data_IF_162307969576
#
_entry.id   IF_162307969576
#
_cell.length_a   1.000
_cell.length_b   1.000
_cell.length_c   1.000
_cell.angle_alpha   90.00
_cell.angle_beta   90.00
_cell.angle_gamma   90.00
#
_symmetry.space_group_name_H-M   'P 1'
#
loop_
_entity.id
_entity.type
_entity.pdbx_description
1 polymer ?
#
# COMPACT_ATOMS: atom_id res chain seq x y z
N UNK A 1 11.67 19.87 14.01
CA UNK A 1 11.26 18.57 15.14
C UNK A 1 9.78 19.13 15.54
N UNK A 2 8.52 18.76 15.55
CA UNK A 2 6.90 19.78 15.62
C UNK A 2 7.21 19.78 17.30
N UNK A 3 6.36 20.68 17.26
CA UNK A 3 6.16 21.39 18.66
C UNK A 3 5.29 20.46 19.29
N UNK A 4 4.23 19.71 19.76
CA UNK A 4 3.83 18.38 19.84
C UNK A 4 4.86 17.42 20.86
N UNK A 5 6.14 16.96 19.67
CA UNK A 5 7.69 16.15 20.09
C UNK A 5 7.86 17.25 21.10
N UNK A 6 8.31 18.42 20.86
CA UNK A 6 9.36 18.87 21.52
C UNK A 6 8.73 18.99 22.88
N UNK A 7 7.40 19.38 23.38
CA UNK A 7 6.74 19.56 24.69
C UNK A 7 6.56 17.81 25.48
N UNK A 8 6.51 17.08 24.01
CA UNK A 8 6.34 15.63 25.02
C UNK A 8 7.91 14.85 25.34
N UNK A 9 9.25 15.54 24.33
CA UNK A 9 10.45 15.40 25.54
C UNK A 9 10.83 16.40 26.32
N UNK A 10 10.22 17.53 26.49
CA UNK A 10 10.40 17.90 27.39
C UNK A 10 9.56 17.61 28.76
N UNK A 11 8.60 16.75 28.34
CA UNK A 11 7.83 16.45 29.62
C UNK A 11 8.50 14.95 29.87
N UNK A 12 8.98 14.12 29.01
CA UNK A 12 9.37 12.90 29.44
C UNK A 12 10.59 12.82 29.85
N UNK A 13 11.48 14.04 30.12
CA UNK A 13 12.66 14.51 30.50
C UNK A 13 12.47 15.02 31.95
N UNK A 14 11.46 15.56 32.12
CA UNK A 14 10.75 15.96 33.94
C UNK A 14 10.45 14.56 33.92
N UNK A 15 9.45 13.37 33.67
CA UNK A 15 9.36 12.40 34.25
C UNK A 15 10.49 11.39 34.87
N UNK A 16 11.53 11.36 34.33
CA UNK A 16 13.07 10.77 34.48
C UNK A 16 13.41 11.51 35.76
N UNK A 17 13.71 13.13 35.34
CA UNK A 17 13.71 13.66 36.98
C UNK A 17 13.02 13.21 37.91
N UNK A 18 11.88 13.00 37.90
CA UNK A 18 10.81 12.91 39.05
C UNK A 18 10.86 11.03 39.64
N UNK A 19 11.58 10.29 38.78
CA UNK A 19 11.63 9.52 39.06
C UNK A 19 10.93 8.18 38.10
N UNK A 20 10.09 8.42 37.92
CA UNK A 20 9.16 7.93 36.57
C UNK A 20 10.43 6.86 35.37
N UNK A 21 10.08 5.32 35.09
CA UNK A 21 10.25 4.97 33.74
C UNK A 21 10.24 5.85 32.29
N UNK A 22 11.42 5.53 31.64
CA UNK A 22 11.35 6.05 30.87
C UNK A 22 10.44 6.19 29.68
N UNK A 23 9.41 5.04 30.08
CA UNK A 23 8.67 4.68 28.73
C UNK A 23 7.25 5.54 28.71
N UNK A 24 7.24 6.27 30.21
CA UNK A 24 5.97 6.73 31.02
C UNK A 24 5.70 7.69 29.78
N UNK A 25 4.41 7.48 29.18
CA UNK A 25 3.75 8.06 28.58
C UNK A 25 3.55 9.86 28.61
N UNK A 26 4.12 10.97 28.01
CA UNK A 26 3.63 11.71 28.33
C UNK A 26 2.31 12.57 28.26
N UNK A 27 1.25 11.82 26.96
CA UNK A 27 0.05 12.44 26.81
C UNK A 27 0.07 13.64 26.18
N UNK A 28 0.76 13.90 25.39
CA UNK A 28 0.52 15.43 25.37
C UNK A 28 -0.07 15.49 23.61
N UNK A 29 -1.25 16.22 23.68
CA UNK A 29 -2.36 16.53 22.78
C UNK A 29 -2.60 18.31 22.49
N UNK A 30 -2.88 18.22 20.95
CA UNK A 30 -3.02 19.71 20.59
C UNK A 30 -4.93 19.67 21.60
N UNK A 31 -4.94 21.01 22.16
CA UNK A 31 -6.17 21.00 22.22
C UNK A 31 -7.10 21.05 21.78
N UNK A 32 -8.62 20.83 21.80
CA UNK A 32 -9.79 20.61 21.44
C UNK A 32 -10.51 21.99 21.21
N UNK A 33 -10.24 23.07 22.40
CA UNK A 33 -10.99 24.34 22.45
C UNK A 33 -10.24 25.89 22.58
N UNK A 34 -9.95 26.56 22.49
CA UNK A 34 -9.58 27.66 22.52
C UNK A 34 -9.09 27.89 24.16
N UNK A 35 -10.10 27.64 25.30
CA UNK A 35 -10.00 27.67 26.64
C UNK A 35 -8.82 26.99 27.61
N UNK A 36 -8.25 25.89 26.27
CA UNK A 36 -7.56 25.21 27.15
C UNK A 36 -5.93 25.23 26.78
N UNK A 37 -5.60 26.42 26.22
CA UNK A 37 -4.88 26.89 24.96
C UNK A 37 -4.05 26.05 23.78
N UNK A 38 -3.18 26.06 23.49
CA UNK A 38 -2.96 25.42 22.12
C UNK A 38 -2.72 23.85 22.20
N UNK A 39 -1.73 23.29 23.45
CA UNK A 39 -1.73 21.89 23.91
C UNK A 39 -1.87 21.41 24.78
N UNK A 40 -2.27 20.37 25.33
CA UNK A 40 -2.51 19.49 26.77
C UNK A 40 -1.52 18.77 27.21
N UNK A 41 -0.83 18.55 28.40
CA UNK A 41 -0.11 17.70 29.23
C UNK A 41 -1.43 16.61 29.83
N UNK A 42 -1.70 15.67 29.54
CA UNK A 42 -2.31 14.32 30.09
C UNK A 42 -1.74 13.63 31.10
N UNK A 43 -0.13 13.54 30.78
CA UNK A 43 0.46 12.04 31.18
C UNK A 43 0.18 12.33 32.76
N UNK A 44 0.36 13.80 33.79
CA UNK A 44 0.79 13.61 34.86
C UNK A 44 -0.58 12.66 35.79
N UNK A 45 -1.94 12.48 35.25
CA UNK A 45 -2.26 11.65 36.22
C UNK A 45 -2.25 10.33 36.28
N UNK A 46 -1.74 9.46 35.01
CA UNK A 46 -1.41 8.34 34.89
C UNK A 46 0.31 8.28 35.66
N UNK A 47 0.86 8.96 35.61
CA UNK A 47 2.27 9.10 36.75
C UNK A 47 2.48 9.21 37.86
N UNK A 48 0.94 10.25 38.25
CA UNK A 48 1.06 10.59 39.54
C UNK A 48 0.70 8.83 40.48
N UNK A 49 -0.74 8.02 39.41
CA UNK A 49 -0.64 6.91 39.78
C UNK A 49 0.52 5.72 40.34
N UNK A 50 1.29 5.90 39.15
CA UNK A 50 2.40 5.26 39.42
C UNK A 50 3.20 5.29 40.50
N UNK A 51 3.48 6.41 40.60
CA UNK A 51 4.49 7.20 41.99
C UNK A 51 3.35 7.16 43.24
N UNK A 52 1.87 6.66 43.06
CA UNK A 52 1.36 7.20 44.34
C UNK A 52 1.23 8.21 44.86
N UNK A 53 1.39 9.31 44.11
CA UNK A 53 1.10 10.58 44.54
C UNK A 53 -0.24 11.59 44.17
N UNK A 54 -0.23 12.52 44.70
CA UNK A 54 -1.41 13.42 43.88
C UNK A 54 -0.98 14.29 42.32
N UNK A 55 -1.88 13.72 41.90
CA UNK A 55 -1.57 14.16 40.40
C UNK A 55 -1.80 15.66 40.18
N UNK A 56 -2.21 16.44 40.96
CA UNK A 56 -2.39 18.20 40.95
C UNK A 56 -1.18 18.40 41.48
N UNK A 57 -0.37 17.95 42.74
CA UNK A 57 0.92 18.32 42.95
C UNK A 57 2.13 17.55 42.17
N UNK A 58 1.87 16.62 41.34
CA UNK A 58 2.60 16.08 40.20
C UNK A 58 2.84 16.81 39.09
N UNK A 59 1.70 17.69 38.87
CA UNK A 59 1.71 18.45 37.69
C UNK A 59 2.25 19.79 38.19
N UNK A 60 2.22 20.53 39.46
CA UNK A 60 2.95 21.57 39.86
C UNK A 60 4.17 21.02 39.85
N UNK A 61 4.66 20.63 39.96
CA UNK A 61 6.75 19.55 40.11
C UNK A 61 6.77 19.56 38.14
N UNK A 62 6.13 19.45 37.23
CA UNK A 62 6.12 19.26 36.07
C UNK A 62 5.78 20.42 35.74
N UNK A 63 5.59 20.88 35.64
CA UNK A 63 5.08 22.69 35.53
C UNK A 63 6.96 23.45 35.38
N UNK A 64 7.12 23.41 36.96
CA UNK A 64 8.55 24.18 37.18
C UNK A 64 9.91 23.26 36.61
N UNK A 65 9.52 21.59 35.94
CA UNK A 65 10.93 21.25 35.21
C UNK A 65 10.65 21.27 33.59
N UNK A 66 9.75 21.90 33.18
CA UNK A 66 9.12 21.85 31.35
C UNK A 66 10.23 23.54 31.43
N UNK A 67 9.81 24.05 32.31
CA UNK A 67 10.73 25.34 32.01
C UNK A 67 9.93 26.01 30.53
N UNK A 68 8.89 26.52 30.48
CA UNK A 68 8.52 26.36 29.26
C UNK A 68 8.07 28.08 29.20
N UNK A 69 9.20 29.28 29.73
CA UNK A 69 8.70 30.64 29.92
C UNK A 69 9.54 31.23 28.49
N UNK A 70 10.41 30.30 27.77
CA UNK A 70 10.94 30.38 26.07
C UNK A 70 9.85 30.48 25.37
N UNK A 71 8.63 29.73 25.36
CA UNK A 71 7.87 28.95 24.41
C UNK A 71 6.36 29.37 24.26
N UNK A 72 6.30 29.50 25.97
CA UNK A 72 4.78 29.65 26.27
C UNK A 72 4.16 30.80 26.93
N UNK A 73 3.20 31.59 26.82
CA UNK A 73 2.81 32.54 27.23
C UNK A 73 2.01 32.37 28.91
N UNK A 74 1.63 30.91 28.67
CA UNK A 74 0.76 30.83 29.98
C UNK A 74 0.79 28.97 30.01
N UNK A 75 1.02 28.93 31.03
CA UNK A 75 1.15 27.43 31.68
C UNK A 75 0.05 27.14 32.80
N UNK A 76 -0.61 26.64 32.92
CA UNK A 76 -2.15 26.27 33.68
C UNK A 76 -2.02 25.15 33.77
N UNK A 77 -2.71 24.28 35.35
CA UNK A 77 -3.51 23.61 35.42
C UNK A 77 -4.69 23.54 35.82
N UNK A 78 -4.94 22.58 35.07
CA UNK A 78 -6.86 22.47 35.63
C UNK A 78 -6.91 21.04 35.69
N UNK A 79 -8.20 21.12 36.67
CA UNK A 79 -8.81 20.15 37.45
C UNK A 79 -7.67 19.51 38.11
N UNK A 80 -7.60 17.64 37.68
CA UNK A 80 -7.05 16.91 38.57
C UNK A 80 -5.19 17.20 38.34
N UNK A 81 -4.94 18.12 37.28
CA UNK A 81 -3.68 17.68 36.70
C UNK A 81 -3.38 17.69 35.41
N UNK A 82 -4.30 18.17 34.62
CA UNK A 82 -3.99 18.58 33.41
C UNK A 82 -3.19 19.92 33.21
N UNK A 83 -2.33 20.01 32.04
CA UNK A 83 -1.44 21.16 32.01
C UNK A 83 -1.57 21.76 30.69
N UNK A 84 -2.77 22.87 31.06
CA UNK A 84 -2.94 23.41 29.88
C UNK A 84 -1.34 24.79 29.08
N UNK A 85 -1.37 24.50 27.98
CA UNK A 85 0.30 25.43 27.19
C UNK A 85 -0.33 26.06 26.38
N UNK A 86 -0.17 27.61 26.29
CA UNK A 86 -0.58 28.50 25.92
C UNK A 86 0.95 29.09 25.16
N UNK A 87 0.99 28.88 23.56
CA UNK A 87 2.15 29.47 22.63
C UNK A 87 2.55 30.63 23.16
N UNK A 88 3.81 31.38 22.92
CA UNK A 88 3.65 32.95 22.81
C UNK A 88 3.64 33.23 21.15
N UNK A 89 3.00 34.28 20.84
CA UNK A 89 2.92 34.70 19.76
C UNK A 89 3.89 35.09 18.85
N UNK A 90 5.25 35.72 20.14
CA UNK A 90 6.34 36.00 19.43
C UNK A 90 7.35 34.85 19.09
N UNK A 91 7.29 33.48 19.62
CA UNK A 91 8.35 32.12 19.70
C UNK A 91 7.64 31.84 18.44
N UNK A 92 6.33 32.08 18.09
CA UNK A 92 5.30 31.21 16.91
C UNK A 92 5.95 31.68 15.43
N UNK A 93 6.06 33.30 15.88
CA UNK A 93 6.31 34.52 14.90
C UNK A 93 7.81 33.80 13.90
N UNK A 94 8.67 33.65 15.17
CA UNK A 94 10.16 33.05 14.94
C UNK A 94 10.16 31.81 14.31
N UNK A 95 9.13 30.78 14.75
CA UNK A 95 8.95 29.67 14.03
C UNK A 95 8.31 29.54 12.59
N UNK A 96 7.50 30.49 12.51
CA UNK A 96 7.05 30.82 11.22
C UNK A 96 8.21 31.76 10.26
N UNK A 97 8.83 32.67 10.68
CA UNK A 97 9.70 33.07 10.16
C UNK A 97 10.84 31.96 9.21
N UNK A 98 11.26 31.43 10.54
CA UNK A 98 12.18 30.15 10.13
C UNK A 98 11.72 28.87 9.18
N UNK A 99 10.28 28.73 8.78
CA UNK A 99 9.48 28.04 8.31
C UNK A 99 9.66 28.47 7.37
N UNK A 100 9.19 29.97 6.35
CA UNK A 100 9.08 30.53 5.33
C UNK A 100 10.34 30.41 4.60
N UNK A 101 11.43 30.51 5.46
CA UNK A 101 12.64 30.62 4.56
C UNK A 101 13.53 29.20 4.30
N UNK A 102 12.59 27.98 4.76
CA UNK A 102 13.29 26.68 4.51
C UNK A 102 11.89 26.33 3.75
N UNK A 103 12.53 25.61 2.29
CA UNK A 103 11.99 25.17 1.21
C UNK A 103 11.28 23.59 1.44
N UNK A 104 11.11 23.37 2.86
CA UNK A 104 10.31 22.20 3.33
C UNK A 104 9.22 22.62 4.53
N UNK A 105 8.94 24.08 4.46
CA UNK A 105 8.29 24.70 5.34
C UNK A 105 8.62 24.05 6.79
N UNK A 106 9.65 24.01 7.21
CA UNK A 106 10.01 23.17 8.80
C UNK A 106 9.68 22.09 8.91
N UNK A 107 9.26 20.99 7.79
CA UNK A 107 9.18 19.82 8.18
C UNK A 107 10.41 18.99 8.18
N UNK A 108 10.41 18.34 9.22
CA UNK A 108 11.92 17.54 9.46
C UNK A 108 11.56 16.23 8.60
N UNK A 109 12.82 15.73 7.64
CA UNK A 109 13.16 14.56 7.15
C UNK A 109 12.80 13.62 8.29
N UNK A 110 12.88 12.37 7.77
CA UNK A 110 12.30 11.07 8.99
C UNK A 110 13.92 10.78 8.86
N UNK A 111 14.16 10.77 10.36
CA UNK A 111 15.61 10.49 11.20
C UNK A 111 16.10 9.63 10.96
N UNK A 112 15.02 8.37 10.57
CA UNK A 112 15.15 6.88 10.04
C UNK A 112 14.97 6.49 8.53
N UNK A 113 15.43 6.84 7.34
CA UNK A 113 14.34 6.65 6.37
C UNK A 113 14.35 5.28 5.68
N UNK A 114 13.46 4.70 5.34
CA UNK A 114 12.71 3.83 4.96
C UNK A 114 12.65 3.38 3.65
N UNK A 115 12.87 2.32 2.72
CA UNK A 115 12.48 2.08 1.62
C UNK A 115 11.30 1.18 1.39
N UNK A 116 10.45 2.06 1.35
CA UNK A 116 9.09 1.77 1.22
C UNK A 116 8.51 1.47 -0.71
N UNK A 117 8.19 -0.14 -0.58
CA UNK A 117 6.95 0.10 -1.58
C UNK A 117 5.99 0.47 -1.53
N UNK A 118 5.30 0.98 -2.53
CA UNK A 118 3.95 1.44 -2.58
C UNK A 118 3.19 0.79 -3.53
N UNK A 119 2.40 -0.15 -3.86
CA UNK A 119 1.50 -1.35 -4.69
C UNK A 119 0.77 -0.10 -4.70
N UNK A 120 -0.46 0.29 -6.31
CA UNK A 120 -1.14 0.87 -5.97
C UNK A 120 -1.39 1.23 -7.73
N UNK A 121 -3.25 1.89 -7.75
CA UNK A 121 -3.27 1.60 -9.00
C UNK A 121 -3.79 0.07 -9.67
N UNK A 122 -2.87 -0.64 -9.86
CA UNK A 122 -3.28 -1.81 -10.34
C UNK A 122 -4.27 -2.07 -11.27
N UNK A 123 -4.83 -1.63 -12.34
CA UNK A 123 -5.47 -1.96 -13.33
C UNK A 123 -5.99 -2.85 -14.10
N UNK A 124 -6.62 -4.03 -14.36
CA UNK A 124 -6.36 -4.72 -15.21
C UNK A 124 -6.39 -4.53 -16.76
N UNK A 125 -5.91 -4.74 -17.42
CA UNK A 125 -5.43 -3.71 -18.94
C UNK A 125 -6.13 -4.76 -19.83
N UNK A 126 -7.17 -5.56 -19.74
CA UNK A 126 -7.99 -6.21 -20.24
C UNK A 126 -9.50 -5.28 -20.76
N UNK A 127 -9.20 -4.49 -19.42
CA UNK A 127 -10.36 -3.38 -19.92
C UNK A 127 -10.16 -1.96 -19.36
N UNK A 128 -11.16 -1.54 -19.51
CA UNK A 128 -10.61 0.18 -19.21
C UNK A 128 -10.46 0.39 -17.37
N UNK A 129 -9.85 1.28 -17.34
CA UNK A 129 -9.86 1.18 -15.55
C UNK A 129 -11.08 2.43 -15.58
N UNK A 130 -12.07 1.36 -14.29
CA UNK A 130 -13.08 2.29 -13.72
C UNK A 130 -12.77 2.39 -12.28
N UNK A 131 -13.68 3.08 -11.70
CA UNK A 131 -13.95 4.06 -10.51
C UNK A 131 -13.27 3.28 -9.65
N UNK A 132 -13.05 1.89 -9.61
CA UNK A 132 -12.56 1.08 -8.69
C UNK A 132 -11.21 1.13 -8.10
N UNK A 133 -10.64 1.49 -9.61
CA UNK A 133 -8.82 1.58 -9.32
C UNK A 133 -8.67 3.19 -8.93
N UNK A 134 -9.31 3.98 -9.43
CA UNK A 134 -9.28 5.52 -9.48
C UNK A 134 -9.18 5.75 -7.71
N UNK A 135 -9.82 4.94 -6.57
CA UNK A 135 -9.44 5.44 -4.95
C UNK A 135 -8.26 5.05 -4.81
N UNK A 136 -7.50 3.80 -5.22
CA UNK A 136 -6.52 3.21 -5.10
C UNK A 136 -5.25 3.70 -5.54
N UNK A 137 -5.52 4.47 -6.70
CA UNK A 137 -4.90 5.21 -7.51
C UNK A 137 -4.62 6.51 -6.89
N UNK A 138 -5.62 7.62 -6.36
CA UNK A 138 -5.45 8.45 -5.28
C UNK A 138 -4.85 8.72 -4.13
N UNK A 139 -5.11 7.27 -3.40
CA UNK A 139 -4.95 7.10 -1.86
C UNK A 139 -3.66 6.87 -1.89
N UNK A 140 -3.08 5.78 -2.95
CA UNK A 140 -1.88 5.59 -2.75
C UNK A 140 -0.84 6.76 -3.48
N UNK A 141 -1.16 7.46 -4.60
CA UNK A 141 -0.30 8.50 -4.80
C UNK A 141 -0.18 9.74 -3.77
N UNK A 142 -1.56 9.87 -3.34
CA UNK A 142 -1.44 11.08 -1.73
C UNK A 142 -0.03 10.48 -1.48
N UNK A 143 0.03 9.08 -0.76
CA UNK A 143 1.37 8.21 0.30
C UNK A 143 2.26 8.50 -0.06
N UNK A 144 2.20 8.28 -1.38
CA UNK A 144 4.12 8.45 -1.98
C UNK A 144 4.57 9.61 -1.69
N UNK A 145 3.63 10.39 -2.18
CA UNK A 145 3.90 11.92 -2.44
C UNK A 145 4.63 12.10 -0.68
N UNK A 146 3.90 11.92 0.48
CA UNK A 146 3.64 12.26 1.80
C UNK A 146 5.11 11.60 2.14
N UNK A 147 5.47 10.17 1.63
CA UNK A 147 6.65 9.31 1.88
C UNK A 147 7.83 10.20 1.87
N UNK A 148 7.61 10.43 0.13
CA UNK A 148 8.92 10.98 -0.19
C UNK A 148 9.01 12.71 0.25
N UNK A 149 8.22 13.20 0.28
CA UNK A 149 8.32 14.53 0.83
C UNK A 149 8.93 14.56 2.33
N UNK A 150 8.52 13.61 3.04
CA UNK A 150 8.81 13.39 5.00
C UNK A 150 10.64 12.56 4.68
N UNK A 151 10.86 11.88 3.61
CA UNK A 151 12.65 11.67 3.03
C UNK A 151 12.58 10.48 2.67
N UNK A 152 11.48 9.44 2.63
CA UNK A 152 11.93 8.31 2.42
C UNK A 152 11.74 7.48 1.09
N UNK A 153 12.78 6.45 0.68
CA UNK A 153 13.12 6.16 -0.61
C UNK A 153 11.89 5.55 -1.25
N UNK A 154 10.70 5.87 -2.12
CA UNK A 154 9.97 5.04 -2.40
C UNK A 154 10.13 4.45 -3.80
N UNK A 155 9.22 3.07 -3.58
CA UNK A 155 9.32 2.13 -5.21
C UNK A 155 8.19 2.25 -5.06
N UNK A 156 7.07 2.81 -6.45
CA UNK A 156 6.42 2.47 -6.89
C UNK A 156 6.07 1.63 -7.59
N UNK A 157 4.90 0.75 -7.41
CA UNK A 157 4.26 -0.94 -7.97
C UNK A 157 3.47 -0.21 -8.31
N UNK A 158 3.02 -0.62 -10.18
CA UNK A 158 2.21 -0.13 -10.63
C UNK A 158 1.78 -2.00 -11.15
N UNK A 159 0.93 -3.23 -10.16
CA UNK A 159 0.81 -4.45 -10.21
C UNK A 159 -0.32 -4.43 -11.57
N UNK A 160 -0.35 -3.60 -12.54
CA UNK A 160 -1.16 -4.11 -13.58
C UNK A 160 -1.50 -5.68 -13.97
N UNK A 161 -2.97 -5.81 -14.15
CA UNK A 161 -3.39 -7.00 -14.60
C UNK A 161 -3.48 -7.30 -16.06
N UNK A 162 -1.79 -7.96 -16.49
CA UNK A 162 -1.64 -7.75 -17.79
C UNK A 162 -1.29 -9.49 -18.43
N UNK A 163 -2.08 -10.34 -17.66
CA UNK A 163 -1.64 -11.92 -18.10
C UNK A 163 -3.31 -12.95 -17.19
N UNK A 164 -3.16 -13.35 -17.98
CA UNK A 164 -4.78 -14.52 -17.71
C UNK A 164 -5.88 -14.96 -18.67
N UNK A 165 -6.29 -15.63 -18.89
CA UNK A 165 -7.12 -16.14 -19.95
C UNK A 165 -8.29 -15.59 -20.87
N UNK A 166 -8.38 -14.37 -20.53
CA UNK A 166 -9.02 -13.86 -20.78
C UNK A 166 -8.34 -12.68 -22.57
N UNK A 167 -6.78 -12.71 -21.86
CA UNK A 167 -6.66 -12.54 -23.21
C UNK A 167 -6.34 -13.24 -24.74
N UNK A 168 -7.00 -14.55 -24.47
CA UNK A 168 -6.89 -15.44 -25.39
C UNK A 168 -7.99 -14.60 -26.50
N UNK A 169 -9.06 -14.80 -25.98
CA UNK A 169 -10.06 -13.78 -26.95
C UNK A 169 -10.15 -12.35 -27.50
N UNK A 170 -9.22 -11.96 -26.39
CA UNK A 170 -8.82 -10.09 -26.96
C UNK A 170 -7.46 -10.09 -28.00
N UNK A 171 -6.56 -10.88 -27.94
CA UNK A 171 -6.22 -11.38 -29.26
C UNK A 171 -6.54 -11.87 -30.75
N UNK A 172 -7.23 -12.96 -30.06
CA UNK A 172 -7.91 -13.62 -31.37
C UNK A 172 -8.75 -12.43 -31.87
N UNK A 173 -9.62 -11.77 -31.12
CA UNK A 173 -10.40 -10.54 -31.79
C UNK A 173 -9.19 -9.25 -32.89
N UNK A 174 -8.55 -9.08 -31.67
CA UNK A 174 -7.62 -7.82 -32.34
C UNK A 174 -6.96 -8.77 -33.83
N UNK A 175 -6.47 -10.15 -33.93
CA UNK A 175 -5.89 -10.55 -35.44
C UNK A 175 -7.22 -10.44 -36.37
N UNK A 176 -8.60 -10.61 -35.82
CA UNK A 176 -9.62 -10.73 -37.03
C UNK A 176 -9.69 -9.39 -37.57
N UNK A 177 -9.94 -8.33 -36.67
CA UNK A 177 -9.90 -6.87 -36.91
C UNK A 177 -8.62 -6.09 -37.51
N UNK A 178 -7.28 -6.14 -37.31
CA UNK A 178 -6.24 -6.38 -38.12
C UNK A 178 -6.21 -7.12 -39.80
N UNK A 179 -6.60 -8.55 -39.47
CA UNK A 179 -7.06 -8.85 -40.68
C UNK A 179 -8.06 -8.07 -41.94
N UNK A 180 -8.74 -7.51 -41.59
CA UNK A 180 -10.30 -6.59 -41.91
C UNK A 180 -9.45 -5.32 -42.23
N UNK A 181 -8.23 -5.22 -41.88
CA UNK A 181 -7.60 -4.17 -42.68
C UNK A 181 -8.06 -2.63 -41.49
N UNK A 182 -8.75 -2.99 -40.35
CA UNK A 182 -8.67 -1.85 -39.06
C UNK A 182 -7.08 -1.60 -38.78
N UNK A 183 -7.32 -0.45 -38.46
CA UNK A 183 -5.80 -0.18 -38.06
C UNK A 183 -5.90 -0.42 -36.29
N UNK A 184 -4.85 -0.42 -35.91
CA UNK A 184 -4.47 -0.76 -34.31
C UNK A 184 -5.19 0.46 -33.35
N UNK A 185 -4.32 2.02 -33.86
CA UNK A 185 -4.63 3.00 -33.40
C UNK A 185 -6.08 3.41 -33.49
N UNK A 186 -6.93 2.95 -34.77
CA UNK A 186 -8.27 3.36 -34.60
C UNK A 186 -8.90 2.07 -33.67
N UNK A 187 -8.53 0.79 -33.63
CA UNK A 187 -9.39 -0.12 -32.48
C UNK A 187 -9.33 0.33 -31.63
N UNK A 188 -8.64 0.73 -30.95
CA UNK A 188 -8.07 0.24 -29.66
C UNK A 188 -7.45 1.70 -28.83
N UNK A 189 -7.90 2.92 -29.62
CA UNK A 189 -8.25 4.30 -28.69
C UNK A 189 -9.07 4.66 -28.76
N UNK A 190 -10.43 3.79 -29.77
CA UNK A 190 -11.72 4.80 -29.61
C UNK A 190 -12.39 3.98 -28.29
N UNK A 191 -12.56 2.92 -27.60
CA UNK A 191 -13.35 2.68 -26.34
C UNK A 191 -12.85 0.65 -26.32
N UNK A 192 -11.83 0.77 -25.69
CA UNK A 192 -11.60 -0.32 -24.95
C UNK A 192 -12.73 -1.39 -24.00
N UNK A 193 -13.41 -1.05 -23.60
CA UNK A 193 -14.91 -1.25 -23.05
C UNK A 193 -15.31 -1.81 -24.03
N UNK A 194 -15.56 -1.49 -25.17
CA UNK A 194 -16.36 -2.07 -26.60
C UNK A 194 -15.57 -3.02 -27.33
N UNK A 195 -14.63 -3.17 -27.47
CA UNK A 195 -13.60 -3.64 -27.53
C UNK A 195 -13.58 -5.32 -26.94
N UNK A 196 -13.71 -5.22 -25.83
CA UNK A 196 -14.01 -6.56 -24.53
C UNK A 196 -15.37 -6.86 -24.62
N UNK A 197 -16.37 -6.06 -25.32
CA UNK A 197 -17.41 -6.65 -25.08
C UNK A 197 -18.14 -7.37 -26.24
N UNK A 198 -17.61 -7.21 -27.80
CA UNK A 198 -17.55 -7.80 -28.70
C UNK A 198 -16.61 -8.83 -28.65
N UNK A 199 -15.31 -8.87 -28.20
CA UNK A 199 -14.71 -9.97 -27.83
C UNK A 199 -15.49 -11.20 -27.41
N UNK A 200 -15.74 -10.74 -26.65
CA UNK A 200 -16.74 -11.86 -25.05
C UNK A 200 -18.04 -12.28 -26.15
N UNK A 201 -18.87 -11.24 -27.08
CA UNK A 201 -19.91 -11.69 -27.37
C UNK A 201 -19.84 -12.86 -28.79
N UNK A 202 -18.28 -12.38 -29.49
CA UNK A 202 -18.12 -13.65 -30.20
C UNK A 202 -17.68 -15.09 -29.70
N UNK A 203 -17.16 -14.99 -28.59
CA UNK A 203 -16.65 -16.12 -27.57
C UNK A 203 -17.80 -17.03 -27.07
N UNK A 204 -19.14 -16.50 -26.54
CA UNK A 204 -20.15 -16.85 -26.59
C UNK A 204 -21.38 -17.35 -27.62
N UNK A 205 -21.15 -16.62 -28.58
CA UNK A 205 -22.53 -16.46 -29.69
C UNK A 205 -21.08 -17.11 -31.01
N UNK A 206 -19.95 -17.09 -31.21
CA UNK A 206 -19.50 -17.34 -32.54
C UNK A 206 -19.10 -18.79 -32.65
N UNK A 207 -19.98 -19.38 -33.24
CA UNK A 207 -19.05 -21.35 -33.82
C UNK A 207 -17.54 -20.78 -34.26
N UNK A 208 -16.84 -21.58 -32.82
CA UNK A 208 -15.32 -22.03 -33.24
C UNK A 208 -14.53 -21.03 -32.53
N UNK A 209 -14.96 -19.80 -32.28
CA UNK A 209 -14.60 -18.53 -31.11
C UNK A 209 -13.65 -18.80 -30.57
N UNK A 210 -14.43 -19.55 -29.15
CA UNK A 210 -14.34 -19.77 -28.62
C UNK A 210 -12.91 -21.00 -28.19
N UNK A 211 -12.73 -21.83 -29.61
CA UNK A 211 -11.88 -23.04 -29.35
C UNK A 211 -10.64 -22.42 -29.73
N UNK A 212 -10.25 -21.22 -30.88
CA UNK A 212 -9.21 -20.18 -30.95
C UNK A 212 -8.83 -19.41 -30.09
N UNK A 213 -9.64 -18.95 -29.32
CA UNK A 213 -9.36 -18.29 -27.75
C UNK A 213 -8.16 -19.18 -26.69
N UNK A 214 -8.96 -20.17 -26.80
CA UNK A 214 -8.58 -21.45 -25.86
C UNK A 214 -6.64 -21.61 -26.29
N UNK A 215 -7.02 -21.64 -27.64
CA UNK A 215 -5.68 -22.41 -28.39
C UNK A 215 -4.57 -21.03 -28.31
N UNK A 216 -5.41 -19.89 -28.25
CA UNK A 216 -4.48 -18.41 -28.16
C UNK A 216 -3.51 -18.56 -26.66
N UNK A 217 -4.99 -18.79 -25.51
CA UNK A 217 -4.14 -18.89 -24.53
C UNK A 217 -3.13 -19.54 -23.87
N UNK A 218 -3.23 -20.84 -25.02
CA UNK A 218 -1.81 -22.10 -24.43
C UNK A 218 -0.84 -21.39 -25.54
N UNK A 219 -1.01 -21.07 -26.42
CA UNK A 219 0.05 -19.98 -27.03
C UNK A 219 0.64 -19.23 -26.64
N UNK A 220 0.05 -17.77 -26.15
CA UNK A 220 0.55 -16.93 -25.71
C UNK A 220 1.35 -17.12 -24.26
N UNK A 221 0.86 -18.56 -23.70
CA UNK A 221 1.97 -19.33 -22.43
C UNK A 221 2.83 -20.29 -22.64
N UNK A 222 3.33 -20.42 -23.89
CA UNK A 222 4.14 -21.46 -24.59
C UNK A 222 5.02 -20.33 -25.27
N UNK A 223 4.94 -19.35 -25.25
CA UNK A 223 6.08 -18.09 -25.59
C UNK A 223 6.17 -17.93 -27.03
N UNK A 224 4.70 -18.38 -27.96
CA UNK A 224 4.32 -18.03 -29.94
C UNK A 224 4.10 -16.39 -29.64
N UNK A 225 5.43 -16.44 -30.41
CA UNK A 225 5.74 -15.26 -30.97
C UNK A 225 4.69 -14.26 -32.01
N UNK A 226 3.97 -14.94 -32.18
CA UNK A 226 2.66 -14.27 -32.62
C UNK A 226 1.62 -13.87 -31.96
N UNK A 227 1.41 -14.81 -30.92
CA UNK A 227 0.38 -14.43 -30.09
C UNK A 227 1.04 -13.22 -28.80
N UNK A 228 2.55 -13.53 -28.63
CA UNK A 228 3.20 -12.87 -27.46
C UNK A 228 2.96 -10.88 -28.34
N UNK A 229 3.48 -10.64 -29.83
CA UNK A 229 3.32 -9.80 -30.42
C UNK A 229 1.63 -9.21 -30.15
N UNK A 230 0.83 -9.37 -30.66
CA UNK A 230 -0.64 -8.98 -30.58
C UNK A 230 -0.71 -9.02 -29.11
N UNK A 231 -0.16 -9.94 -27.84
CA UNK A 231 -0.28 -9.25 -26.99
C UNK A 231 -0.17 -7.66 -26.46
N UNK A 232 1.28 -7.94 -26.55
CA UNK A 232 2.37 -6.91 -26.52
C UNK A 232 1.70 -5.35 -26.39
N UNK A 233 1.11 -4.97 -27.83
CA UNK A 233 0.71 -4.69 -28.85
C UNK A 233 -0.60 -4.22 -27.90
N UNK A 234 -1.29 -4.96 -27.81
CA UNK A 234 -2.72 -4.92 -26.40
C UNK A 234 -2.15 -3.88 -25.70
N UNK A 235 -1.11 -5.09 -24.73
CA UNK A 235 -0.73 -4.20 -23.10
C UNK A 235 -0.59 -2.59 -23.54
N UNK A 236 0.36 -2.18 -24.40
CA UNK A 236 1.02 -0.95 -24.89
C UNK A 236 -0.16 -0.01 -25.03
N UNK A 237 -1.64 -0.43 -25.72
CA UNK A 237 -2.77 0.21 -26.05
C UNK A 237 -2.97 0.63 -24.42
N UNK A 238 -3.68 -0.35 -23.90
CA UNK A 238 -4.11 -0.18 -22.11
C UNK A 238 -2.99 0.41 -21.50
N UNK A 239 -2.20 0.97 -21.36
CA UNK A 239 -0.90 0.95 -20.34
C UNK A 239 -1.24 2.80 -20.82
N UNK A 240 -1.27 2.86 -22.42
CA UNK A 240 -1.40 5.09 -22.98
C UNK A 240 -2.18 5.15 -22.54
N UNK A 241 -3.71 4.57 -22.40
CA UNK A 241 -4.89 4.82 -21.77
C UNK A 241 -4.93 5.31 -20.52
N UNK A 242 -4.07 4.39 -19.81
CA UNK A 242 -4.14 4.50 -18.19
C UNK A 242 -3.50 5.51 -17.79
N UNK A 243 -2.10 6.08 -18.37
CA UNK A 243 -1.65 6.79 -18.48
C UNK A 243 -1.92 8.27 -18.85
N UNK A 244 -2.79 8.37 -19.44
CA UNK A 244 -3.47 9.60 -20.07
C UNK A 244 -4.53 9.86 -19.16
N UNK A 245 -4.62 9.05 -18.34
CA UNK A 245 -5.47 9.42 -17.05
C UNK A 245 -4.98 9.36 -16.01
N UNK A 246 -4.17 9.13 -15.67
CA UNK A 246 -2.73 9.71 -14.80
C UNK A 246 -2.31 10.63 -14.76
N UNK A 247 -2.60 11.29 -16.36
CA UNK A 247 -1.77 12.33 -16.58
C UNK A 247 -2.72 13.45 -16.19
N UNK A 248 -4.20 13.21 -16.19
CA UNK A 248 -5.00 13.94 -16.23
C UNK A 248 -5.10 14.20 -14.59
N UNK A 249 -5.29 13.34 -13.55
CA UNK A 249 -5.09 13.13 -12.47
C UNK A 249 -3.76 13.68 -11.52
N UNK A 250 -3.38 14.13 -11.98
CA UNK A 250 -1.67 14.70 -11.85
C UNK A 250 -1.15 13.69 -11.11
N UNK A 251 -1.36 12.20 -11.24
CA UNK A 251 -0.85 11.39 -10.68
C UNK A 251 1.02 11.04 -10.73
N UNK A 252 1.73 10.73 -9.87
CA UNK A 252 2.93 10.16 -10.31
C UNK A 252 3.74 9.08 -10.60
N UNK A 253 2.81 8.60 -11.32
CA UNK A 253 2.95 6.79 -12.30
C UNK A 253 3.57 7.11 -13.43
N UNK A 254 4.44 6.40 -13.97
CA UNK A 254 5.41 6.30 -15.13
C UNK A 254 4.97 5.15 -15.52
N UNK A 255 5.85 4.81 -16.70
CA UNK A 255 5.87 3.32 -17.43
C UNK A 255 6.92 2.86 -16.43
N UNK A 256 8.07 3.61 -15.74
CA UNK A 256 8.75 3.27 -14.94
C UNK A 256 8.43 2.08 -13.87
N UNK A 257 7.49 2.64 -13.78
CA UNK A 257 6.69 1.86 -12.22
C UNK A 257 5.93 0.74 -12.00
N UNK A 258 6.10 0.19 -13.55
CA UNK A 258 5.03 -0.63 -14.64
C UNK A 258 5.76 -2.06 -13.94
N UNK A 259 5.36 -3.19 -13.26
CA UNK A 259 5.31 -4.11 -12.34
C UNK A 259 4.51 -4.94 -12.65
N UNK A 260 4.13 -5.74 -13.82
CA UNK A 260 2.89 -6.25 -13.77
C UNK A 260 2.60 -7.61 -13.49
N UNK A 261 1.52 -8.51 -13.35
CA UNK A 261 1.64 -9.90 -13.26
C UNK A 261 2.50 -10.68 -14.01
N UNK A 262 2.36 -10.51 -15.41
CA UNK A 262 3.49 -11.01 -16.12
C UNK A 262 4.66 -10.95 -16.11
N UNK A 263 5.49 -10.06 -14.96
CA UNK A 263 6.34 -10.12 -15.32
C UNK A 263 7.49 -11.18 -13.70
N UNK A 264 6.17 -11.65 -13.14
CA UNK A 264 6.79 -12.69 -12.15
C UNK A 264 6.38 -13.94 -13.04
N UNK A 265 6.23 -14.34 -13.73
CA UNK A 265 5.65 -15.35 -13.99
C UNK A 265 6.67 -16.73 -14.18
N UNK A 266 8.24 -16.03 -14.29
CA UNK A 266 9.19 -16.83 -14.08
C UNK A 266 9.78 -17.25 -12.72
N UNK A 267 8.53 -16.64 -11.97
CA UNK A 267 8.92 -16.89 -10.30
C UNK A 267 8.40 -17.93 -9.28
N UNK A 268 6.82 -18.25 -10.81
CA UNK A 268 5.50 -18.80 -10.00
C UNK A 268 5.90 -20.29 -9.39
N UNK A 269 6.57 -20.76 -10.45
CA UNK A 269 6.81 -22.30 -9.56
C UNK A 269 7.99 -22.24 -8.88
N UNK A 270 8.78 -21.48 -9.02
CA UNK A 270 10.32 -21.64 -7.56
C UNK A 270 9.21 -21.26 -6.65
N UNK A 271 8.62 -20.34 -6.41
CA UNK A 271 7.72 -19.91 -5.14
C UNK A 271 6.90 -21.73 -4.83
N UNK A 272 6.28 -22.09 -5.61
CA UNK A 272 5.59 -23.82 -5.47
C UNK A 272 6.33 -24.73 -4.39
N UNK A 273 7.82 -24.70 -5.61
CA UNK A 273 8.49 -25.88 -4.67
C UNK A 273 9.23 -25.48 -3.62
N UNK A 274 9.57 -24.16 -3.50
CA UNK A 274 9.94 -23.79 -1.77
C UNK A 274 9.12 -23.94 -1.14
N UNK A 275 7.43 -23.89 -1.68
CA UNK A 275 6.55 -23.99 -0.33
C UNK A 275 6.20 -25.61 0.17
N UNK A 276 6.38 -26.34 -1.04
CA UNK A 276 6.18 -27.72 -1.04
C UNK A 276 7.73 -28.08 -0.03
N UNK A 277 8.72 -27.94 -0.24
CA UNK A 277 9.96 -27.88 0.29
C UNK A 277 9.82 -27.92 1.57
N UNK A 278 9.36 -26.87 1.88
CA UNK A 278 9.38 -26.52 3.20
C UNK A 278 7.86 -27.22 4.33
N UNK A 279 7.28 -28.03 3.30
CA UNK A 279 6.14 -28.50 4.01
C UNK A 279 4.82 -27.60 4.49
N UNK A 280 5.05 -26.34 3.78
CA UNK A 280 3.73 -25.75 4.10
C UNK A 280 2.92 -25.52 2.98
N UNK A 281 3.13 -25.86 1.95
CA UNK A 281 2.11 -26.45 1.17
C UNK A 281 1.77 -27.59 1.12
N UNK A 282 0.65 -28.52 0.83
CA UNK A 282 0.11 -29.80 0.66
C UNK A 282 -0.63 -30.04 -0.81
N UNK A 283 -0.50 -31.30 -1.10
CA UNK A 283 -1.57 -32.03 -2.01
C UNK A 283 -2.69 -32.26 -1.20
N UNK A 284 -4.10 -31.66 -2.05
CA UNK A 284 -5.70 -31.35 -1.60
C UNK A 284 -6.26 -31.54 -2.70
N UNK A 285 -6.91 -33.14 -3.21
CA UNK A 285 -7.54 -32.87 -3.94
C UNK A 285 -7.02 -32.70 -5.06
N UNK A 286 -5.68 -32.85 -5.48
CA UNK A 286 -4.95 -32.85 -6.65
C UNK A 286 -4.53 -31.19 -7.00
N UNK A 287 -5.00 -30.12 -6.04
CA UNK A 287 -4.51 -28.92 -6.30
C UNK A 287 -3.15 -28.50 -4.91
N UNK A 288 -1.97 -27.79 -4.84
CA UNK A 288 -1.52 -27.33 -4.24
C UNK A 288 -2.21 -26.11 -3.28
N UNK A 289 -2.18 -26.75 -1.82
CA UNK A 289 -3.07 -26.08 -0.61
C UNK A 289 -2.21 -25.45 0.47
N UNK A 290 -2.20 -23.97 1.14
CA UNK A 290 -1.37 -23.73 2.06
C UNK A 290 -2.84 -23.63 3.23
N UNK A 291 -2.86 -24.21 4.66
CA UNK A 291 -3.77 -24.08 5.26
C UNK A 291 -3.38 -23.51 6.61
N UNK A 292 -3.93 -22.23 6.34
CA UNK A 292 -4.08 -20.94 7.62
C UNK A 292 -4.43 -21.04 9.00
N UNK A 293 -4.28 -21.94 10.01
CA UNK A 293 -4.99 -22.35 11.11
C UNK A 293 -5.38 -20.77 11.83
N UNK A 294 -4.36 -19.93 11.70
CA UNK A 294 -4.34 -18.37 12.04
C UNK A 294 -5.67 -17.40 11.63
N UNK A 295 -6.25 -18.04 10.30
CA UNK A 295 -7.38 -17.61 9.90
C UNK A 295 -8.51 -18.94 10.00
N UNK A 296 -8.77 -19.57 11.22
CA UNK A 296 -9.13 -20.53 11.33
C UNK A 296 -10.81 -20.00 11.09
N UNK A 297 -12.27 -20.67 10.21
CA UNK A 297 -13.66 -20.60 10.78
C UNK A 297 -13.99 -20.85 12.32
N UNK A 298 -15.14 -20.24 12.51
CA UNK A 298 -15.65 -19.92 13.38
C UNK A 298 -15.80 -21.94 14.25
N UNK A 299 -15.98 -23.00 13.06
CA UNK A 299 -15.30 -24.12 13.71
C UNK A 299 -14.18 -24.98 13.83
N UNK A 300 -13.03 -23.78 13.72
CA UNK A 300 -11.77 -24.38 13.55
C UNK A 300 -10.86 -24.77 12.20
N UNK A 301 -11.87 -25.06 11.96
CA UNK A 301 -11.27 -25.24 10.42
C UNK A 301 -10.24 -24.30 9.87
N UNK A 302 -8.85 -24.64 9.50
CA UNK A 302 -7.73 -23.76 9.16
C UNK A 302 -8.29 -23.61 7.48
N UNK A 303 -7.73 -21.94 6.92
CA UNK A 303 -8.57 -21.06 5.94
C UNK A 303 -7.51 -21.91 4.56
N UNK A 304 -8.29 -22.56 3.65
CA UNK A 304 -7.41 -23.17 2.46
C UNK A 304 -6.73 -21.83 1.37
N UNK A 305 -6.00 -21.29 1.33
CA UNK A 305 -5.20 -21.34 0.66
C UNK A 305 -4.38 -21.65 -1.12
N UNK A 306 -5.24 -21.86 -2.06
CA UNK A 306 -4.84 -22.44 -2.91
C UNK A 306 -3.78 -21.67 -4.03
N UNK A 307 -2.51 -22.74 -3.86
CA UNK A 307 -1.42 -21.86 -4.95
C UNK A 307 -1.18 -22.53 -6.18
N UNK A 308 -1.87 -23.98 -6.50
CA UNK A 308 -1.81 -24.42 -7.97
C UNK A 308 -2.72 -25.11 -8.01
N UNK A 309 -3.35 -25.25 -9.05
CA UNK A 309 -4.53 -25.56 -9.45
C UNK A 309 -4.43 -27.44 -9.81
N UNK A 310 -5.21 -28.21 -9.75
CA UNK A 310 -5.66 -29.43 -10.29
C UNK A 310 -5.21 -28.86 -11.90
N UNK A 311 -4.10 -29.61 -12.62
CA UNK A 311 -3.98 -29.60 -13.57
C UNK A 311 -2.55 -28.57 -13.84
N UNK A 312 -1.89 -27.81 -12.75
CA UNK A 312 -0.48 -27.30 -12.64
C UNK A 312 -0.83 -25.94 -12.70
N UNK A 313 -2.08 -25.29 -13.55
CA UNK A 313 -2.33 -23.92 -13.50
C UNK A 313 -1.74 -23.13 -12.23
N UNK A 314 -1.57 -21.55 -12.40
CA UNK A 314 -1.05 -21.05 -11.39
C UNK A 314 -2.45 -19.59 -11.17
N UNK A 315 -2.49 -19.27 -9.72
CA UNK A 315 -3.55 -18.32 -9.59
C UNK A 315 -3.33 -17.07 -9.48
N UNK A 316 -3.32 -16.09 -8.72
CA UNK A 316 -3.59 -14.79 -8.22
C UNK A 316 -2.34 -14.79 -6.75
N UNK A 317 -2.70 -15.89 -6.13
CA UNK A 317 -2.02 -16.48 -4.93
C UNK A 317 -0.76 -16.54 -5.20
N UNK A 318 -0.17 -17.06 -6.34
CA UNK A 318 1.30 -17.31 -6.39
C UNK A 318 1.81 -16.09 -6.91
N UNK A 319 1.24 -15.46 -7.99
CA UNK A 319 1.81 -14.24 -8.24
C UNK A 319 1.75 -13.33 -7.08
N UNK A 320 1.29 -13.23 -6.13
CA UNK A 320 1.06 -12.18 -4.91
C UNK A 320 2.47 -12.81 -4.19
N UNK A 321 2.37 -13.74 -3.87
CA UNK A 321 3.81 -14.71 -2.98
C UNK A 321 5.09 -14.47 -3.28
N UNK A 322 5.05 -14.41 -5.73
CA UNK A 322 6.20 -13.96 -5.85
C UNK A 322 6.47 -12.27 -5.73
N UNK A 323 5.01 -11.56 -5.66
CA UNK A 323 5.81 -10.46 -5.85
C UNK A 323 5.90 -9.76 -4.28
N UNK A 324 5.88 -10.44 -3.18
CA UNK A 324 6.27 -10.64 -2.29
C UNK A 324 7.87 -10.69 -2.14
N UNK A 325 7.97 -11.97 -2.49
CA UNK A 325 9.60 -12.15 -2.38
C UNK A 325 9.96 -10.77 -3.25
N UNK A 326 10.02 -10.91 -4.44
CA UNK A 326 10.28 -9.56 -4.81
C UNK A 326 10.81 -8.45 -4.37
N UNK A 327 9.50 -7.90 -3.94
CA UNK A 327 9.72 -6.75 -3.07
C UNK A 327 10.53 -6.89 -2.08
N UNK A 328 10.43 -8.04 -1.08
CA UNK A 328 11.17 -8.18 0.46
C UNK A 328 12.66 -8.16 -0.01
N UNK A 329 12.92 -9.10 -1.20
CA UNK A 329 14.55 -9.73 -1.44
C UNK A 329 15.27 -8.39 -2.66
N UNK A 330 14.96 -8.67 -3.89
CA UNK A 330 15.26 -7.51 -4.79
C UNK A 330 15.03 -6.22 -5.04
N UNK A 331 14.30 -5.75 -4.37
CA UNK A 331 13.96 -4.26 -3.81
C UNK A 331 14.32 -3.70 -2.59
N UNK A 332 14.67 -4.90 -1.69
CA UNK A 332 15.29 -4.63 -0.11
C UNK A 332 14.25 -3.56 0.57
N UNK A 333 13.13 -3.90 0.30
CA UNK A 333 11.86 -3.33 1.17
C UNK A 333 11.77 -2.99 2.50
N UNK A 334 12.08 -2.30 3.39
CA UNK A 334 11.59 -2.39 4.76
C UNK A 334 10.16 -2.15 4.97
N UNK A 335 9.44 -1.47 4.10
CA UNK A 335 8.06 -1.71 4.31
C UNK A 335 7.12 -2.02 2.56
N UNK A 336 5.91 -2.49 3.06
CA UNK A 336 5.34 -2.66 1.34
C UNK A 336 4.07 -2.58 1.95
N UNK A 337 3.34 -1.56 1.25
CA UNK A 337 2.18 -0.84 1.48
C UNK A 337 1.39 -1.52 0.36
N UNK A 338 -0.24 -2.01 0.16
CA UNK A 338 -0.48 -2.21 -0.64
C UNK A 338 -2.21 -1.98 -0.85
N UNK A 339 -2.23 -0.62 -1.92
CA UNK A 339 -3.33 -0.08 -1.70
C UNK A 339 -4.39 -1.08 -2.62
N UNK A 340 -4.98 -1.38 -2.44
CA UNK A 340 -6.27 -2.48 -2.81
C UNK A 340 -7.97 -2.55 -2.30
N UNK A 341 -8.64 -3.06 -2.80
CA UNK A 341 -10.01 -3.01 -2.70
C UNK A 341 -10.34 -3.71 -1.16
N UNK A 342 -11.04 -3.56 -0.44
CA UNK A 342 -11.65 -3.89 1.50
C UNK A 342 -11.53 -5.47 0.94
N UNK A 343 -12.71 -5.82 -0.41
CA UNK A 343 -13.35 -6.99 -0.54
C UNK A 343 -11.71 -8.36 -1.01
N UNK A 344 -10.57 -7.82 -0.85
CA UNK A 344 -9.25 -8.63 -0.77
C UNK A 344 -8.39 -8.74 0.53
N UNK A 345 -9.22 -8.17 1.65
CA UNK A 345 -8.65 -8.66 2.69
C UNK A 345 -7.93 -9.89 3.40
N UNK A 346 -9.08 -10.79 3.08
CA UNK A 346 -8.79 -12.14 3.38
C UNK A 346 -7.50 -12.82 2.51
N UNK A 347 -7.72 -12.63 0.58
CA UNK A 347 -6.30 -12.77 0.30
C UNK A 347 -5.44 -12.32 0.37
N UNK A 348 -5.19 -11.13 1.04
CA UNK A 348 -3.72 -10.68 1.65
C UNK A 348 -3.12 -10.83 2.60
N UNK A 349 -4.14 -11.25 4.22
CA UNK A 349 -4.07 -11.92 5.17
C UNK A 349 -3.13 -13.30 4.88
N UNK A 350 -3.71 -14.03 3.61
CA UNK A 350 -3.07 -15.80 3.34
C UNK A 350 -1.71 -15.27 2.62
N UNK A 351 -1.79 -14.32 1.73
CA UNK A 351 -0.78 -14.14 1.34
C UNK A 351 0.58 -13.28 2.20
N UNK A 352 0.76 -12.76 3.16
CA UNK A 352 0.94 -12.31 4.01
C UNK A 352 1.71 -13.52 5.10
N UNK A 353 0.63 -14.15 5.82
CA UNK A 353 1.07 -15.37 6.62
C UNK A 353 1.66 -16.26 5.97
N UNK A 354 1.60 -16.94 4.58
CA UNK A 354 2.12 -17.07 3.75
C UNK A 354 3.31 -17.40 3.36
N UNK A 355 3.66 -15.97 2.71
CA UNK A 355 5.13 -15.32 2.69
C UNK A 355 6.09 -15.75 4.04
N UNK A 356 5.65 -15.16 5.31
CA UNK A 356 6.05 -14.82 6.99
C UNK A 356 6.53 -16.64 7.49
N UNK A 357 5.52 -17.56 7.00
CA UNK A 357 6.15 -19.28 7.18
C UNK A 357 6.46 -19.86 6.04
N UNK A 358 7.20 -18.86 4.73
CA UNK A 358 8.16 -19.48 3.97
C UNK A 358 9.41 -19.00 3.79
N UNK A 359 9.36 -17.64 4.32
CA UNK A 359 10.74 -16.53 4.62
C UNK A 359 10.92 -15.22 3.50
N UNK A 360 9.78 -15.51 2.57
CA UNK A 360 9.67 -14.49 0.98
C UNK A 360 10.05 -13.27 1.72
#
# INVERSE_FOLDING_TARGET
>A
MNIKQLLANKTQDAFIKLGLPAETNPAVTQSTRPEFGDYQINGAMSAAKQLKTNPRQLAEQLVALLALDDLASKVEIAGPGFINVTLKPEWLAGELAQAASDVRLGVSANPQPQTVVVDYSAPNLAKEMHVGHLRSTIIGDAVVRTLEFWGDKVIRQNHMGDWGTQFGMLIAHLEDKLAEGVDLESVALADLEEFYRQAKKRFDDEAGFADKSRDYVVKLQSGDAHCQKLWQLFIDTSVKHSNEVYQKLNVTLTDADIKPESAYNPMLQPIVDQLVAAGIAVEDQGALVVFLSELADKEGKPSPFIIQKTGGGFLYATTDLAACQYRSHQLAADRIIIFTDARQALHFKQVELTARKAGL
#
